data_IF_674862337233
#
_entry.id   IF_674862337233
#
_cell.length_a   1.000
_cell.length_b   1.000
_cell.length_c   1.000
_cell.angle_alpha   90.00
_cell.angle_beta   90.00
_cell.angle_gamma   90.00
#
_symmetry.space_group_name_H-M   'P 1'
#
loop_
_entity.id
_entity.type
_entity.pdbx_description
1 polymer ?
#
# COMPACT_ATOMS: atom_id res chain seq x y z
N UNK A 1 -5.52 -16.27 4.58
CA UNK A 1 -5.55 -14.67 5.17
C UNK A 1 -6.35 -14.33 4.10
N UNK A 2 -7.38 -13.90 5.27
CA UNK A 2 -8.60 -12.50 4.12
C UNK A 2 -8.21 -11.63 4.05
N UNK A 3 -7.28 -11.08 2.39
CA UNK A 3 -6.43 -10.28 2.61
C UNK A 3 -8.20 -8.82 2.17
N UNK A 4 -6.94 -7.74 2.56
CA UNK A 4 -7.87 -6.37 2.31
C UNK A 4 -8.35 -6.11 1.03
N UNK A 5 -7.48 -7.19 -0.30
CA UNK A 5 -8.12 -6.98 -1.54
C UNK A 5 -9.30 -7.85 -1.95
N UNK A 6 -9.79 -8.30 -1.09
CA UNK A 6 -10.91 -9.23 -0.91
C UNK A 6 -12.27 -8.13 -1.00
N UNK A 7 -11.92 -7.48 0.07
CA UNK A 7 -13.08 -6.38 0.48
C UNK A 7 -12.84 -4.66 -0.37
N UNK A 8 -11.61 -4.54 -0.78
CA UNK A 8 -11.28 -3.56 -1.45
C UNK A 8 -10.48 -3.65 -2.71
N UNK A 9 -10.92 -3.53 -3.80
CA UNK A 9 -10.08 -3.99 -5.29
C UNK A 9 -9.50 -2.96 -5.64
N UNK A 10 -8.88 -2.31 -4.98
CA UNK A 10 -7.71 -1.10 -5.22
C UNK A 10 -6.51 -1.40 -4.45
N UNK A 11 -6.99 -2.42 -3.25
CA UNK A 11 -5.69 -3.36 -3.29
C UNK A 11 -5.46 -4.19 -3.35
N UNK A 12 -4.08 -4.65 -4.24
CA UNK A 12 -3.68 -5.31 -5.09
C UNK A 12 -2.55 -6.41 -4.58
N UNK A 13 -2.23 -7.43 -4.78
CA UNK A 13 -1.33 -8.52 -4.18
C UNK A 13 -0.84 -9.67 -5.50
N UNK A 14 0.33 -9.63 -4.98
CA UNK A 14 1.10 -10.85 -5.87
C UNK A 14 2.09 -11.53 -5.33
N UNK A 15 2.43 -12.57 -5.49
CA UNK A 15 3.90 -13.30 -4.64
C UNK A 15 5.03 -13.03 -5.92
N UNK A 16 4.83 -12.58 -7.07
CA UNK A 16 5.89 -12.49 -8.07
C UNK A 16 6.04 -10.79 -8.18
N UNK A 17 7.33 -10.19 -7.26
CA UNK A 17 7.61 -9.54 -7.28
C UNK A 17 7.76 -8.89 -8.90
N UNK A 18 7.97 -9.72 -9.96
CA UNK A 18 8.23 -9.02 -11.33
C UNK A 18 6.79 -8.19 -11.97
N UNK A 19 5.79 -8.49 -10.99
CA UNK A 19 4.00 -8.06 -11.49
C UNK A 19 4.15 -6.93 -10.53
N UNK A 20 4.76 -6.13 -9.72
CA UNK A 20 4.79 -5.32 -8.79
C UNK A 20 4.93 -4.13 -9.54
N UNK A 21 4.33 -2.69 -9.35
CA UNK A 21 4.40 -1.66 -9.87
C UNK A 21 5.20 -0.70 -8.83
N UNK A 22 6.82 -1.29 -8.83
CA UNK A 22 7.40 -0.64 -7.75
C UNK A 22 7.39 1.04 -7.65
N UNK A 23 7.65 1.56 -9.33
CA UNK A 23 7.68 2.59 -9.29
C UNK A 23 6.80 4.12 -9.19
N UNK A 24 5.46 3.27 -9.06
CA UNK A 24 4.26 3.77 -9.19
C UNK A 24 2.98 2.95 -8.16
N UNK A 25 3.47 2.62 -6.99
CA UNK A 25 2.58 2.12 -6.34
C UNK A 25 3.74 2.35 -4.67
N UNK A 26 2.76 1.96 -3.42
CA UNK A 26 3.11 1.87 -2.40
C UNK A 26 3.21 0.57 -2.38
N UNK A 27 4.18 -0.50 -1.68
CA UNK A 27 4.35 -1.72 -1.43
C UNK A 27 4.79 -2.18 0.04
N UNK A 28 3.95 -3.11 0.12
CA UNK A 28 4.35 -3.01 1.63
C UNK A 28 4.64 -5.05 1.76
N UNK A 29 5.26 -5.81 2.27
CA UNK A 29 5.19 -7.47 2.04
C UNK A 29 4.86 -7.91 3.49
N UNK A 30 3.93 -8.82 3.07
CA UNK A 30 3.77 -9.66 3.95
C UNK A 30 3.87 -10.95 4.26
N UNK A 31 4.56 -11.54 5.68
CA UNK A 31 4.81 -13.00 5.41
C UNK A 31 3.86 -13.71 5.55
N UNK A 32 3.45 -14.69 4.37
CA UNK A 32 2.56 -15.70 4.33
C UNK A 32 2.30 -16.94 5.78
N UNK A 33 3.54 -16.99 6.15
CA UNK A 33 3.79 -17.75 7.58
C UNK A 33 4.24 -19.49 6.88
N UNK A 34 4.49 -19.49 5.54
CA UNK A 34 5.32 -20.68 5.37
C UNK A 34 6.53 -20.25 4.78
N UNK A 35 7.14 -18.99 4.26
CA UNK A 35 8.09 -18.54 4.03
C UNK A 35 8.21 -18.04 2.42
N UNK A 36 6.95 -17.82 1.87
CA UNK A 36 6.67 -16.94 0.94
C UNK A 36 6.56 -15.68 1.14
N UNK A 37 6.44 -14.62 0.47
CA UNK A 37 6.36 -13.16 0.80
C UNK A 37 5.11 -12.79 -0.59
N UNK A 38 4.14 -12.31 -0.02
CA UNK A 38 2.81 -11.38 -0.75
C UNK A 38 3.39 -10.07 -0.78
N UNK A 39 3.60 -9.62 -1.83
CA UNK A 39 3.29 -8.17 -2.11
C UNK A 39 2.03 -7.36 -2.07
N UNK A 40 1.67 -6.25 -1.63
CA UNK A 40 0.16 -5.89 -1.30
C UNK A 40 0.71 -4.49 -2.04
N UNK A 41 -0.33 -3.74 -2.63
CA UNK A 41 0.26 -2.79 -2.89
C UNK A 41 -1.14 -1.31 -2.68
N UNK A 42 -1.08 -0.27 -3.30
CA UNK A 42 -1.75 0.55 -3.98
C UNK A 42 -1.51 1.36 -4.66
N UNK A 43 -1.58 1.75 -5.74
CA UNK A 43 -1.19 2.55 -6.92
C UNK A 43 -1.06 4.00 -5.99
N UNK A 44 -0.19 5.07 -7.33
CA UNK A 44 -0.22 6.19 -6.85
C UNK A 44 -1.84 7.33 -7.12
N UNK A 45 -2.46 6.57 -8.25
CA UNK A 45 -4.08 7.07 -8.42
C UNK A 45 -5.14 7.19 -7.31
N UNK A 46 -4.65 6.29 -6.58
CA UNK A 46 -5.30 5.93 -5.05
C UNK A 46 -5.03 6.84 -3.81
N UNK A 47 -3.65 7.20 -4.41
CA UNK A 47 -2.55 7.82 -2.84
C UNK A 47 -2.82 9.41 -3.48
N UNK A 48 -3.07 10.23 -2.04
CA UNK A 48 -2.67 11.48 -2.32
C UNK A 48 -1.84 11.73 -1.48
N UNK A 49 -0.98 11.48 -0.89
CA UNK A 49 0.41 11.52 -0.38
C UNK A 49 0.55 10.26 0.66
N UNK A 50 1.61 9.91 0.68
CA UNK A 50 2.33 9.56 1.98
C UNK A 50 2.81 9.90 3.10
N UNK A 51 2.85 9.89 4.29
CA UNK A 51 4.10 10.08 5.28
C UNK A 51 4.29 9.03 6.47
N UNK A 52 5.40 9.36 6.84
CA UNK A 52 6.42 8.71 7.78
C UNK A 52 6.34 9.23 9.06
N UNK A 53 6.72 8.40 10.42
CA UNK A 53 6.53 9.16 11.41
C UNK A 53 7.24 7.89 11.89
N UNK A 54 8.62 7.70 12.59
CA UNK A 54 9.41 6.74 13.15
C UNK A 54 8.67 5.19 12.58
N UNK A 55 8.86 4.94 11.41
CA UNK A 55 9.14 3.95 10.87
C UNK A 55 7.37 3.39 10.86
N UNK A 56 6.77 4.22 11.10
CA UNK A 56 4.84 3.90 10.75
C UNK A 56 4.54 4.89 9.53
N UNK A 57 3.99 4.50 8.48
CA UNK A 57 3.59 4.61 7.33
C UNK A 57 2.02 4.92 7.23
N UNK A 58 1.81 6.15 6.89
CA UNK A 58 0.66 6.55 6.79
C UNK A 58 0.17 6.66 5.40
N UNK A 59 -0.96 6.16 4.53
CA UNK A 59 -1.34 6.45 3.51
C UNK A 59 -2.53 7.42 3.50
N UNK A 60 -2.28 8.24 2.86
CA UNK A 60 -3.94 9.42 2.49
C UNK A 60 -4.53 9.07 1.41
N UNK A 61 -6.03 8.71 1.06
CA UNK A 61 -6.49 8.34 0.03
C UNK A 61 -6.52 9.99 -0.89
N UNK A 62 -6.47 9.42 -2.02
CA UNK A 62 -6.95 10.39 -3.20
C UNK A 62 -8.22 11.21 -2.77
N UNK A 63 -8.44 12.35 -2.75
CA UNK A 63 -10.19 13.12 -2.28
C UNK A 63 -11.36 12.51 -3.02
N UNK A 64 -11.16 11.35 -4.25
CA UNK A 64 -12.54 11.53 -4.84
C UNK A 64 -12.44 9.85 -5.21
N UNK A 65 -11.34 9.03 -4.50
CA UNK A 65 -11.58 7.29 -4.83
C UNK A 65 -12.41 6.73 -3.65
N UNK A 66 -12.36 6.17 -4.38
CA UNK A 66 -13.49 5.16 -3.60
C UNK A 66 -13.02 4.68 -1.39
N UNK A 67 -11.82 4.21 -1.52
CA UNK A 67 -11.39 4.49 -0.34
C UNK A 67 -11.68 5.43 0.48
N UNK A 68 -11.62 6.55 -0.08
CA UNK A 68 -11.64 7.79 1.11
C UNK A 68 -13.15 8.13 1.07
N UNK A 69 -14.26 7.21 0.99
CA UNK A 69 -15.55 7.29 1.30
C UNK A 69 -15.35 6.17 2.10
N UNK A 70 -14.28 5.51 2.90
CA UNK A 70 -14.92 4.18 3.79
C UNK A 70 -13.36 4.65 4.82
N UNK A 71 -12.38 4.95 4.76
CA UNK A 71 -11.43 5.10 5.91
C UNK A 71 -10.43 7.01 5.29
N UNK A 72 -10.18 7.57 6.20
CA UNK A 72 -9.40 8.80 6.33
C UNK A 72 -7.46 8.45 5.86
N UNK A 73 -7.32 7.11 6.04
CA UNK A 73 -5.97 6.46 6.37
C UNK A 73 -5.56 4.99 6.42
N UNK A 74 -4.94 4.66 5.33
CA UNK A 74 -4.36 3.21 6.08
C UNK A 74 -2.74 3.41 6.82
N UNK A 75 -2.89 2.92 8.12
CA UNK A 75 -1.60 2.58 8.67
C UNK A 75 -0.78 1.71 8.85
N UNK A 76 0.58 1.77 7.92
CA UNK A 76 1.18 0.45 8.17
C UNK A 76 1.58 0.34 9.26
N UNK A 77 2.04 -0.66 10.01
CA UNK A 77 2.61 -0.67 11.23
C UNK A 77 3.89 -0.72 10.87
N UNK A 78 5.43 -1.06 11.38
CA UNK A 78 6.10 -1.10 10.84
C UNK A 78 6.73 -2.74 9.89
N UNK A 79 6.77 -2.08 8.95
CA UNK A 79 6.56 -3.44 7.66
C UNK A 79 7.79 -3.13 6.59
N UNK A 80 8.23 -4.13 6.18
CA UNK A 80 9.51 -3.86 4.76
C UNK A 80 7.95 -3.33 3.96
N UNK A 81 8.51 -1.82 3.66
CA UNK A 81 7.28 -1.42 3.08
C UNK A 81 8.42 -0.51 1.69
N UNK A 82 7.93 -0.03 0.69
CA UNK A 82 8.54 0.93 -0.65
C UNK A 82 7.65 1.80 -1.26
N UNK A 83 8.15 2.91 -1.47
CA UNK A 83 7.11 4.12 -1.65
C UNK A 83 8.10 4.36 -3.07
N UNK A 84 6.91 3.78 -3.81
CA UNK A 84 7.71 4.75 -5.76
C UNK A 84 8.11 5.95 -5.79
N UNK A 85 9.11 6.20 -6.60
CA UNK A 85 9.57 7.50 -6.91
C UNK A 85 8.48 8.01 -7.64
N UNK A 86 7.06 8.11 -8.42
CA UNK A 86 5.98 8.87 -8.39
C UNK A 86 5.27 8.63 -7.51
N UNK A 87 5.40 8.21 -6.52
CA UNK A 87 4.11 8.30 -5.07
C UNK A 87 4.42 9.84 -4.26
N UNK A 88 3.18 10.39 -4.51
CA UNK A 88 3.20 11.65 -3.36
C UNK A 88 4.27 11.68 -2.23
N UNK A 89 5.12 12.45 -1.69
CA UNK A 89 5.62 12.30 -0.13
C UNK A 89 5.10 13.50 0.59
N UNK A 90 4.85 13.24 1.98
CA UNK A 90 4.84 14.37 2.41
C UNK A 90 5.22 14.11 3.79
N UNK A 91 6.26 15.54 4.32
CA UNK A 91 7.05 15.14 6.01
C UNK A 91 6.02 15.88 6.94
#
# INVERSE_FOLDING_TARGET
MSSLSEKFQEFKFSEDPSAVPWEDAVVWVTDDGAGGRLYEWLLSEEIRHVSWTNGIISILPARDSFLAKRFQCVVLPPAMAFVGVNVKTAN
#
